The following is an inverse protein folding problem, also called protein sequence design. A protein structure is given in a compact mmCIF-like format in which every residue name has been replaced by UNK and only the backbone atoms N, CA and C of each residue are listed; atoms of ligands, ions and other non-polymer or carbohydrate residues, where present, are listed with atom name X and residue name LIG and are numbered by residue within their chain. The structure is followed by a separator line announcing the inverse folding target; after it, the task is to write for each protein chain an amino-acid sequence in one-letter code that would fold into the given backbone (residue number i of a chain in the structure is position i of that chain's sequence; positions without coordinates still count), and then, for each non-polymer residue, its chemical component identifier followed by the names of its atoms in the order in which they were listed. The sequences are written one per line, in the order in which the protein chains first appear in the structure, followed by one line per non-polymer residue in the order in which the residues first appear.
data_IF_171673635905
#
_entry.id   IF_171673635905
#
_cell.length_a   1.000
_cell.length_b   1.000
_cell.length_c   1.000
_cell.angle_alpha   90.00
_cell.angle_beta   90.00
_cell.angle_gamma   90.00
#
_symmetry.space_group_name_H-M   'P 1'
#
loop_
_entity.id
_entity.type
_entity.pdbx_description
1 polymer ?
#
# COMPACT_ATOMS: atom_id res chain seq x y z
N UNK A 1 4.88 -4.94 -3.33
CA UNK A 1 4.70 -3.72 -2.26
C UNK A 1 5.30 -4.60 -1.24
N UNK A 2 4.76 -5.74 -0.30
CA UNK A 2 4.39 -6.24 0.94
C UNK A 2 6.12 -6.24 0.82
N UNK A 3 6.78 -7.13 -0.54
CA UNK A 3 8.68 -7.40 -0.17
C UNK A 3 8.99 -6.08 -0.04
N UNK A 4 9.15 -5.53 -0.76
CA UNK A 4 9.74 -3.59 -0.42
C UNK A 4 9.87 -3.04 0.42
N UNK A 5 8.23 -2.83 1.26
CA UNK A 5 7.72 -2.79 2.57
C UNK A 5 8.51 -3.36 3.70
N UNK A 6 8.50 -4.47 4.09
CA UNK A 6 9.75 -5.78 4.67
C UNK A 6 10.85 -5.55 4.55
N UNK A 7 11.67 -4.55 3.62
CA UNK A 7 12.83 -4.22 2.92
C UNK A 7 13.26 -3.08 3.80
N UNK A 8 12.48 -1.81 4.07
CA UNK A 8 12.39 -1.01 5.17
C UNK A 8 12.40 -1.09 5.83
N UNK A 9 11.45 -2.14 6.30
CA UNK A 9 11.22 -2.17 7.92
C UNK A 9 12.63 -3.01 8.71
N UNK A 10 13.09 -4.01 8.11
CA UNK A 10 14.06 -4.88 8.24
C UNK A 10 15.41 -3.99 7.82
N UNK A 11 15.65 -2.62 7.04
CA UNK A 11 16.75 -2.20 6.85
C UNK A 11 16.38 -0.90 7.85
N UNK A 12 15.58 -0.39 8.21
CA UNK A 12 15.24 0.43 9.94
C UNK A 12 15.81 -0.05 10.65
N UNK A 13 15.32 -1.03 11.25
CA UNK A 13 15.41 -2.39 12.47
C UNK A 13 16.96 -2.53 12.40
N UNK A 14 17.56 -2.63 11.55
CA UNK A 14 19.02 -3.04 11.46
C UNK A 14 19.74 -1.07 11.88
N UNK A 15 19.47 -0.08 11.19
CA UNK A 15 19.86 0.82 11.31
C UNK A 15 19.80 1.80 13.06
N UNK A 16 19.28 1.24 13.89
CA UNK A 16 19.14 1.77 14.93
C UNK A 16 20.38 1.16 16.01
N UNK A 17 21.36 0.09 15.44
CA UNK A 17 22.39 -0.50 15.93
C UNK A 17 24.07 0.16 15.35
N UNK A 18 23.32 1.27 13.99
CA UNK A 18 24.66 1.59 13.61
C UNK A 18 24.42 2.90 12.27
N UNK A 19 24.94 3.94 12.59
CA UNK A 19 24.62 5.31 11.87
C UNK A 19 25.04 4.78 10.38
N UNK A 20 23.82 3.87 9.65
CA UNK A 20 23.98 3.26 8.29
C UNK A 20 23.38 4.73 7.38
N UNK A 21 23.26 5.58 7.08
CA UNK A 21 22.87 6.62 5.59
C UNK A 21 21.62 5.83 5.17
N UNK A 22 20.88 6.84 4.60
CA UNK A 22 20.33 6.41 3.78
C UNK A 22 19.77 5.64 2.59
N UNK A 23 21.14 4.66 2.29
CA UNK A 23 21.34 3.92 1.01
C UNK A 23 20.81 2.58 0.94
N UNK A 24 20.58 1.96 2.23
CA UNK A 24 20.15 0.68 2.26
C UNK A 24 18.67 0.82 2.17
N UNK A 25 18.03 1.58 2.26
CA UNK A 25 16.25 1.52 1.42
C UNK A 25 16.35 1.95 0.32
N UNK A 26 17.07 2.29 0.01
CA UNK A 26 16.68 2.63 -1.98
C UNK A 26 16.72 1.06 -2.47
N UNK A 27 16.68 -0.20 -2.37
CA UNK A 27 16.52 -0.79 -2.88
C UNK A 27 14.82 -1.64 -2.61
N UNK A 28 14.36 -1.30 -1.21
CA UNK A 28 13.49 -1.54 -0.57
C UNK A 28 11.87 -0.22 -1.36
N UNK A 29 12.34 0.95 -1.57
CA UNK A 29 11.10 1.95 -2.00
C UNK A 29 11.74 1.56 -4.04
N UNK A 30 12.27 1.32 -4.21
CA UNK A 30 12.11 0.66 -5.49
C UNK A 30 11.37 -0.32 -5.74
N UNK A 31 11.52 -1.21 -5.04
CA UNK A 31 10.82 -2.80 -5.11
C UNK A 31 9.21 -1.95 -4.72
N UNK A 32 9.26 -1.21 -3.65
CA UNK A 32 7.75 -0.66 -3.08
C UNK A 32 7.16 0.38 -4.46
N UNK A 33 8.21 1.39 -4.81
CA UNK A 33 7.36 1.76 -5.84
C UNK A 33 7.04 1.20 -7.36
N UNK A 34 7.98 0.58 -7.76
CA UNK A 34 7.38 -0.51 -8.85
C UNK A 34 6.48 -1.11 -8.93
N UNK A 35 5.74 -1.65 -7.63
CA UNK A 35 4.93 -2.30 -6.94
C UNK A 35 3.70 -1.04 -7.06
N UNK A 36 3.75 -0.19 -7.02
CA UNK A 36 2.48 0.83 -6.56
C UNK A 36 2.52 1.26 -8.08
N UNK A 37 3.47 1.34 -9.27
CA UNK A 37 3.37 1.75 -10.60
C UNK A 37 2.45 0.69 -10.96
N UNK A 38 2.84 -0.66 -11.37
CA UNK A 38 1.97 -1.81 -11.41
C UNK A 38 0.97 -1.63 -11.02
N UNK A 39 0.16 -1.39 -9.55
CA UNK A 39 -1.04 -1.62 -9.41
C UNK A 39 -1.85 -0.09 -9.49
N UNK A 40 -1.33 0.94 -9.52
CA UNK A 40 -2.27 2.19 -9.53
C UNK A 40 -2.74 2.38 -10.99
N UNK A 41 -2.46 2.16 -12.09
CA UNK A 41 -2.80 2.46 -13.36
C UNK A 41 -3.74 1.27 -13.90
N UNK A 42 -3.51 0.22 -13.45
CA UNK A 42 -4.88 -0.52 -14.14
C UNK A 42 -5.79 -1.04 -13.16
N UNK A 43 -5.93 -0.50 -11.92
CA UNK A 43 -6.40 -0.48 -10.63
C UNK A 43 -7.59 0.70 -10.97
N UNK A 44 -7.11 1.58 -11.47
CA UNK A 44 -7.99 2.59 -11.92
C UNK A 44 -8.73 2.66 -13.19
N UNK A 45 -7.85 2.09 -14.12
CA UNK A 45 -8.43 1.59 -15.38
C UNK A 45 -9.52 0.86 -15.12
N UNK A 46 -9.90 -0.49 -14.08
CA UNK A 46 -10.28 -1.85 -13.72
C UNK A 46 -11.92 -0.89 -13.48
N UNK A 47 -11.43 -0.02 -12.38
CA UNK A 47 -12.54 0.76 -11.57
C UNK A 47 -13.16 1.64 -12.48
N UNK A 48 -12.93 2.47 -13.66
CA UNK A 48 -13.75 3.41 -14.57
C UNK A 48 -14.23 2.59 -15.18
N UNK A 49 -13.34 0.77 -15.97
CA UNK A 49 -14.47 0.55 -17.35
C UNK A 49 -15.82 -0.24 -16.03
N UNK A 50 -15.54 -0.67 -14.68
CA UNK A 50 -16.64 -1.15 -14.14
C UNK A 50 -17.89 -0.43 -13.80
N UNK A 51 -18.09 0.31 -14.15
CA UNK A 51 -19.17 1.82 -14.28
C UNK A 51 -19.59 2.34 -15.62
N UNK A 52 -20.85 2.42 -16.06
CA UNK A 52 -21.53 3.45 -17.01
C UNK A 52 -20.82 4.58 -16.97
N UNK A 53 -20.69 5.35 -18.40
CA UNK A 53 -20.08 6.53 -18.47
C UNK A 53 -20.21 7.54 -17.98
N UNK A 54 -21.82 7.64 -17.32
CA UNK A 54 -22.18 8.43 -16.62
C UNK A 54 -21.76 8.68 -14.83
N UNK A 55 -21.57 7.98 -14.35
CA UNK A 55 -21.19 7.14 -13.05
C UNK A 55 -19.17 7.70 -12.83
N UNK A 56 -18.88 7.61 -14.11
CA UNK A 56 -17.47 7.81 -14.05
C UNK A 56 -17.15 8.78 -12.70
N UNK A 57 -17.92 9.79 -12.91
CA UNK A 57 -17.51 10.86 -11.94
C UNK A 57 -17.31 10.03 -10.31
N UNK A 58 -18.58 9.34 -9.96
CA UNK A 58 -18.75 9.26 -8.48
C UNK A 58 -17.88 7.77 -8.36
N UNK A 59 -17.35 6.81 -9.18
CA UNK A 59 -16.83 5.89 -8.90
C UNK A 59 -14.97 6.41 -8.83
N UNK A 60 -14.75 7.41 -9.25
CA UNK A 60 -13.34 8.46 -8.94
C UNK A 60 -13.26 8.97 -7.61
N UNK A 61 -14.69 9.68 -6.97
CA UNK A 61 -14.75 10.44 -6.26
C UNK A 61 -14.36 9.06 -4.97
N UNK A 62 -15.24 7.85 -5.25
CA UNK A 62 -15.21 6.94 -3.74
C UNK A 62 -13.53 6.47 -4.30
N UNK A 63 -13.09 5.40 -5.13
CA UNK A 63 -11.69 5.28 -5.21
C UNK A 63 -10.74 6.75 -4.48
N UNK A 64 -10.91 7.63 -4.63
CA UNK A 64 -10.01 8.78 -4.25
C UNK A 64 -9.89 8.72 -2.22
N UNK A 65 -11.78 8.75 -2.15
CA UNK A 65 -11.40 8.93 -0.99
C UNK A 65 -11.50 7.34 -0.10
N UNK A 66 -11.72 6.31 -0.86
CA UNK A 66 -10.90 4.91 -0.06
C UNK A 66 -9.13 5.47 -0.20
N UNK A 67 -8.58 5.73 -1.01
CA UNK A 67 -7.19 6.18 -0.84
C UNK A 67 -6.88 7.23 0.61
N UNK A 68 -7.62 8.12 0.26
CA UNK A 68 -7.39 8.97 1.31
C UNK A 68 -7.59 8.54 2.86
N UNK A 69 -8.47 7.41 3.14
CA UNK A 69 -8.96 6.61 4.27
C UNK A 69 -8.14 5.92 4.26
N UNK A 70 -7.13 5.04 3.80
CA UNK A 70 -6.20 4.19 3.84
C UNK A 70 -4.71 5.10 4.30
N UNK A 71 -4.55 6.25 3.65
CA UNK A 71 -3.83 7.44 3.75
C UNK A 71 -3.97 7.69 5.62
N UNK A 72 -4.64 8.11 5.70
CA UNK A 72 -5.37 8.46 7.55
C UNK A 72 -4.88 7.81 8.36
N UNK A 73 -5.44 6.34 7.97
CA UNK A 73 -5.49 5.84 8.96
C UNK A 73 -3.83 5.00 9.05
N UNK A 74 -3.51 5.20 8.27
CA UNK A 74 -1.46 4.70 8.36
C UNK A 74 -0.80 5.94 8.78
N UNK A 75 -1.36 7.00 8.67
CA UNK A 75 -0.95 8.11 9.44
C UNK A 75 -0.57 8.31 10.78
N UNK A 76 -2.25 7.93 11.39
CA UNK A 76 -2.59 8.10 12.22
C UNK A 76 -1.90 6.80 13.21
N UNK A 77 -1.79 5.97 13.00
CA UNK A 77 -0.49 4.99 13.51
C UNK A 77 0.80 5.23 14.06
N UNK A 78 1.34 6.05 12.74
CA UNK A 78 2.66 6.74 12.41
C UNK A 78 3.09 8.22 13.57
N UNK A 79 1.81 8.72 13.59
CA UNK A 79 1.86 9.95 13.83
C UNK A 79 1.65 10.20 15.86
N UNK A 80 0.53 9.04 15.63
CA UNK A 80 0.31 8.55 17.13
C UNK A 80 1.68 7.96 17.87
N UNK A 81 2.25 7.64 17.29
CA UNK A 81 4.00 7.03 17.20
C UNK A 81 5.42 7.99 17.32
N UNK A 82 5.05 9.28 16.64
CA UNK A 82 5.90 9.96 16.22
C UNK A 82 6.45 10.41 17.43
N UNK A 83 6.51 10.78 18.85
CA UNK A 83 6.73 11.38 19.91
C UNK A 83 7.87 10.47 20.70
N UNK A 84 7.58 9.12 20.30
CA UNK A 84 8.99 8.13 20.72
C UNK A 84 10.05 8.12 19.74
N UNK A 85 10.06 8.97 18.68
CA UNK A 85 11.04 9.01 17.26
C UNK A 85 10.24 8.51 16.29
N UNK A 86 11.49 8.91 15.28
CA UNK A 86 11.09 8.43 13.73
C UNK A 86 10.77 6.94 13.24
N UNK A 87 12.25 6.49 14.34
CA UNK A 87 12.34 4.75 14.27
C UNK A 87 10.65 4.03 14.81
N UNK A 88 10.49 4.39 16.23
CA UNK A 88 9.58 3.86 16.89
C UNK A 88 8.05 3.82 16.14
N UNK A 89 7.85 5.34 15.26
CA UNK A 89 6.40 5.55 14.04
C UNK A 89 6.69 4.41 13.19
N UNK A 90 7.75 4.27 12.65
CA UNK A 90 8.12 3.64 11.41
C UNK A 90 7.73 2.04 11.86
N UNK A 91 8.48 1.96 12.74
CA UNK A 91 8.34 0.31 13.21
C UNK A 91 7.24 -0.64 13.72
N UNK A 92 6.26 0.50 14.02
CA UNK A 92 4.79 0.19 14.67
C UNK A 92 3.50 0.05 13.20
N UNK A 93 4.20 0.95 12.46
CA UNK A 93 3.12 1.65 11.67
C UNK A 93 3.82 0.13 10.32
N UNK A 94 4.85 0.30 10.39
CA UNK A 94 5.31 -0.97 9.03
C UNK A 94 4.56 -2.09 9.03
N UNK A 95 3.93 -3.09 10.00
CA UNK A 95 4.07 -4.18 10.11
C UNK A 95 2.75 -4.18 9.83
N UNK A 96 1.68 -2.91 10.12
CA UNK A 96 0.11 -2.61 9.20
C UNK A 96 0.51 -2.85 8.31
N UNK A 97 0.71 -1.78 7.94
CA UNK A 97 1.19 -1.47 6.02
C UNK A 97 1.48 -3.16 5.38
N UNK A 98 2.79 -3.25 6.00
CA UNK A 98 2.77 -4.94 5.56
C UNK A 98 1.88 -5.50 5.38
N UNK A 99 0.97 -6.41 6.40
CA UNK A 99 0.00 -7.01 6.78
C UNK A 99 -1.49 -6.70 5.79
N UNK A 100 -1.47 -5.41 5.81
CA UNK A 100 -3.12 -4.86 4.77
C UNK A 100 -2.20 -5.37 3.41
N UNK A 101 -0.96 -4.85 3.03
CA UNK A 101 -0.61 -5.44 1.40
C UNK A 101 -0.81 -7.07 1.66
N UNK A 102 -0.38 -7.78 2.47
CA UNK A 102 -0.47 -9.39 2.34
C UNK A 102 -2.38 -9.63 2.67
N UNK A 103 -3.07 -9.25 3.25
CA UNK A 103 -4.50 -9.67 3.30
C UNK A 103 -4.82 -8.59 1.75
N UNK A 104 -4.94 -8.05 1.05
CA UNK A 104 -5.17 -7.37 0.23
C UNK A 104 -4.89 -8.83 -0.91
N UNK A 105 -3.45 -8.94 -0.85
CA UNK A 105 -3.11 -9.86 -2.11
C UNK A 105 -3.86 -11.26 -1.93
N UNK A 106 -3.83 -11.57 0.04
CA UNK A 106 -4.80 -13.04 0.03
C UNK A 106 -6.34 -12.70 -0.22
N UNK A 107 -6.80 -11.98 -0.13
CA UNK A 107 -8.12 -11.64 -0.80
C UNK A 107 -8.06 -11.72 -1.91
N UNK A 108 -7.29 -11.24 -2.97
CA UNK A 108 -7.79 -11.16 -4.10
C UNK A 108 -7.07 -12.48 -4.88
N UNK A 109 -6.41 -13.50 -4.23
CA UNK A 109 -6.54 -14.55 -4.56
C UNK A 109 -6.98 -15.82 -3.87
N UNK A 110 -8.07 -15.45 -2.73
CA UNK A 110 -9.13 -15.76 -2.11
C UNK A 110 -10.40 -15.87 -3.11
N UNK A 111 -11.02 -14.68 -3.83
CA UNK A 111 -12.02 -14.45 -4.70
C UNK A 111 -12.01 -15.28 -5.77
N UNK A 112 -13.25 -16.13 -6.01
CA UNK A 112 -12.76 -17.15 -6.74
C UNK A 112 -13.03 -16.12 -8.42
N UNK A 113 -12.22 -16.72 -9.22
CA UNK A 113 -11.93 -16.04 -10.51
C UNK A 113 -13.81 -15.92 -11.65
N UNK A 114 -14.59 -15.71 -10.76
CA UNK A 114 -16.29 -16.12 -11.47
C UNK A 114 -16.35 -14.64 -12.29
N UNK A 115 -16.00 -14.00 -12.43
CA UNK A 115 -16.44 -12.56 -13.23
C UNK A 115 -15.93 -12.25 -14.72
N UNK A 116 -15.50 -13.50 -15.42
CA UNK A 116 -15.36 -13.28 -16.64
C UNK A 116 -15.87 -14.64 -17.87
N UNK A 117 -16.64 -14.94 -17.22
CA UNK A 117 -17.89 -15.97 -18.18
C UNK A 117 -18.97 -15.17 -17.76
N UNK A 118 -19.68 -14.27 -18.29
CA UNK A 118 -21.07 -14.09 -18.52
C UNK A 118 -21.71 -12.58 -19.53
N UNK A 119 -21.26 -12.51 -20.83
CA UNK A 119 -21.62 -11.49 -21.69
C UNK A 119 -21.84 -12.26 -22.77
N UNK A 120 -23.21 -13.05 -23.53
CA UNK A 120 -23.07 -12.95 -24.91
C UNK A 120 -23.47 -11.91 -25.51
#
# INVERSE_FOLDING_TARGET
MAAGFGWVWAAVGRAAGVHTGARPLVPGLLIAGAGLGFLVVPLVNVVLSAVPGELTGAASGIFSTAQQFGAAVVGTVFFGHLAEGWGAGLTVAMPWVVAAFVLCAALCAALPRRAAHDHP
#
